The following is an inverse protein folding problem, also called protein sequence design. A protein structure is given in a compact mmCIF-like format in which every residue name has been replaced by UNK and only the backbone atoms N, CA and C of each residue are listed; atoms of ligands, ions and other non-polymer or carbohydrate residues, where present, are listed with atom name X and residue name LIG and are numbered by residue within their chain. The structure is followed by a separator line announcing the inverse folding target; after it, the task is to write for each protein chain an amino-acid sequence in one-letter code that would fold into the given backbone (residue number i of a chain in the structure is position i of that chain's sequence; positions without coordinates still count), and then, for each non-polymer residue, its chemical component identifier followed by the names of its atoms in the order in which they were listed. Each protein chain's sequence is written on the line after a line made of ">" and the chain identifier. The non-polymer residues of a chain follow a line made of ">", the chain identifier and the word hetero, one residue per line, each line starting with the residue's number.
data_IF_844503026460
#
_entry.id   IF_844503026460
#
_cell.length_a   1.000
_cell.length_b   1.000
_cell.length_c   1.000
_cell.angle_alpha   90.00
_cell.angle_beta   90.00
_cell.angle_gamma   90.00
#
_symmetry.space_group_name_H-M   'P 1'
#
loop_
_entity.id
_entity.type
_entity.pdbx_description
1 polymer ?
#
# COMPACT_ATOMS: atom_id res chain seq x y z
N UNK A 1 -23.39 21.29 -15.51
CA UNK A 1 -22.83 20.12 -16.54
C UNK A 1 -21.66 19.23 -14.91
N UNK A 2 -21.32 18.42 -15.25
CA UNK A 2 -20.33 17.87 -14.14
C UNK A 2 -19.33 17.69 -14.96
N UNK A 3 -17.92 18.51 -14.94
CA UNK A 3 -16.98 19.19 -15.03
C UNK A 3 -15.94 17.09 -15.29
N UNK A 4 -16.20 17.06 -14.41
CA UNK A 4 -15.64 15.49 -14.13
C UNK A 4 -15.97 14.19 -14.90
N UNK A 5 -17.82 14.48 -14.91
CA UNK A 5 -17.88 13.18 -15.93
C UNK A 5 -17.65 13.27 -17.28
N UNK A 6 -17.96 14.65 -17.70
CA UNK A 6 -17.81 15.46 -19.12
C UNK A 6 -15.95 15.13 -19.84
N UNK A 7 -15.27 15.40 -18.87
CA UNK A 7 -13.85 14.89 -18.89
C UNK A 7 -13.95 13.18 -18.83
N UNK A 8 -14.54 12.63 -17.98
CA UNK A 8 -14.31 11.27 -18.23
C UNK A 8 -15.28 10.28 -19.46
N UNK A 9 -16.44 10.93 -19.86
CA UNK A 9 -16.86 10.45 -20.54
C UNK A 9 -16.14 11.11 -22.21
N UNK A 10 -15.15 12.05 -22.54
CA UNK A 10 -14.36 12.13 -23.24
C UNK A 10 -12.87 11.17 -23.77
N UNK A 11 -12.79 10.81 -22.46
CA UNK A 11 -11.47 10.11 -22.38
C UNK A 11 -11.86 8.57 -22.66
N UNK A 12 -12.72 8.13 -22.31
CA UNK A 12 -13.55 6.64 -22.60
C UNK A 12 -13.92 6.46 -23.99
N UNK A 13 -14.47 7.26 -24.37
CA UNK A 13 -14.96 6.93 -25.74
C UNK A 13 -14.43 6.54 -26.61
N UNK A 14 -13.26 7.49 -26.96
CA UNK A 14 -12.35 6.86 -27.89
C UNK A 14 -11.94 5.72 -27.83
N UNK A 15 -11.63 5.21 -26.65
CA UNK A 15 -10.90 3.82 -26.29
C UNK A 15 -11.77 2.61 -25.87
N UNK A 16 -13.59 2.53 -25.57
CA UNK A 16 -14.33 1.81 -25.40
C UNK A 16 -14.87 1.39 -26.67
N UNK A 17 -15.25 -0.13 -26.41
CA UNK A 17 -16.27 -0.87 -27.77
C UNK A 17 -17.28 0.39 -27.91
N UNK A 18 -17.78 0.50 -26.89
CA UNK A 18 -19.21 1.39 -26.71
C UNK A 18 -18.77 2.91 -26.54
N UNK A 19 -19.66 3.61 -27.66
CA UNK A 19 -18.85 5.33 -28.06
C UNK A 19 -19.88 6.22 -27.35
N UNK A 20 -20.88 5.76 -26.80
CA UNK A 20 -22.47 6.49 -26.65
C UNK A 20 -23.03 6.86 -25.60
N UNK A 21 -22.60 5.00 -24.59
CA UNK A 21 -23.01 4.96 -23.32
C UNK A 21 -21.58 5.16 -22.29
N UNK A 22 -21.69 5.81 -21.84
CA UNK A 22 -21.06 6.11 -20.79
C UNK A 22 -21.06 4.69 -19.53
N UNK A 23 -21.88 4.47 -18.98
CA UNK A 23 -22.30 3.25 -17.95
C UNK A 23 -21.60 2.01 -18.97
N UNK A 24 -22.22 1.47 -19.88
CA UNK A 24 -21.80 0.72 -20.80
C UNK A 24 -20.26 0.51 -21.00
N UNK A 25 -19.72 1.69 -21.78
CA UNK A 25 -18.44 2.25 -22.21
C UNK A 25 -17.29 2.14 -20.78
N UNK A 26 -17.68 2.31 -19.63
CA UNK A 26 -16.96 1.95 -18.28
C UNK A 26 -16.65 1.03 -17.45
N UNK A 27 -18.06 -0.02 -17.76
CA UNK A 27 -18.19 -1.37 -17.36
C UNK A 27 -17.33 -2.39 -17.98
N UNK A 28 -16.49 -2.17 -19.31
CA UNK A 28 -15.71 -2.63 -20.05
C UNK A 28 -14.36 -2.35 -19.13
N UNK A 29 -14.10 -1.56 -18.96
CA UNK A 29 -12.81 -1.34 -17.45
C UNK A 29 -12.74 -2.28 -16.24
N UNK A 30 -11.33 -2.53 -15.91
CA UNK A 30 -11.32 -3.28 -14.92
C UNK A 30 -9.98 -2.68 -14.09
N UNK A 31 -9.69 -2.76 -12.75
CA UNK A 31 -8.18 -2.88 -12.30
C UNK A 31 -7.53 -3.85 -12.35
N UNK A 32 -6.35 -3.68 -12.98
CA UNK A 32 -5.21 -4.67 -13.38
C UNK A 32 -4.50 -5.23 -12.27
N UNK A 33 -4.42 -4.80 -11.10
CA UNK A 33 -3.80 -5.07 -9.66
C UNK A 33 -2.78 -4.16 -9.72
N UNK A 34 -2.35 -3.87 -10.51
CA UNK A 34 -1.01 -2.67 -10.84
C UNK A 34 -1.03 -0.97 -10.37
N UNK A 35 -0.33 -0.58 -9.33
CA UNK A 35 -0.24 0.65 -9.02
C UNK A 35 1.04 1.25 -8.81
N UNK A 36 1.00 2.60 -9.34
CA UNK A 36 2.34 3.45 -9.58
C UNK A 36 2.32 4.73 -8.72
N UNK A 37 3.49 4.40 -8.19
CA UNK A 37 3.55 5.60 -6.91
C UNK A 37 4.65 6.37 -7.61
N UNK A 38 4.22 7.37 -7.97
CA UNK A 38 5.16 8.69 -8.06
C UNK A 38 5.87 9.83 -7.20
N UNK A 39 5.58 9.57 -5.72
CA UNK A 39 6.85 9.88 -4.79
C UNK A 39 5.67 10.67 -3.95
N UNK A 40 5.67 12.48 -5.41
CA UNK A 40 5.40 13.24 -5.16
C UNK A 40 3.61 13.19 -5.80
N UNK A 41 2.42 14.14 -5.24
CA UNK A 41 1.19 14.36 -5.93
C UNK A 41 0.79 15.75 -6.84
N UNK A 42 1.73 15.19 -8.16
CA UNK A 42 1.74 16.23 -9.15
C UNK A 42 1.38 15.84 -10.11
N UNK A 43 0.53 14.76 -10.21
CA UNK A 43 -0.16 13.78 -11.67
C UNK A 43 -1.66 14.01 -11.80
N UNK A 44 -1.96 13.79 -12.86
CA UNK A 44 -3.44 14.24 -12.99
C UNK A 44 -4.18 12.61 -13.72
N UNK A 45 -5.27 12.30 -13.29
CA UNK A 45 -6.32 11.41 -13.55
C UNK A 45 -6.39 10.88 -15.26
N UNK A 46 -5.56 10.21 -15.69
CA UNK A 46 -6.15 10.05 -16.89
C UNK A 46 -7.69 9.74 -17.22
N UNK A 47 -8.52 9.84 -16.54
CA UNK A 47 -9.82 9.21 -16.76
C UNK A 47 -10.72 11.05 -16.52
N UNK A 48 -10.46 11.35 -15.38
CA UNK A 48 -11.40 12.25 -15.04
C UNK A 48 -10.63 14.06 -14.79
N UNK A 49 -9.34 13.72 -15.37
CA UNK A 49 -8.14 15.19 -15.17
C UNK A 49 -8.26 15.56 -14.21
N UNK A 50 -8.90 15.28 -12.44
CA UNK A 50 -8.25 15.77 -11.64
C UNK A 50 -6.93 15.63 -10.90
N UNK A 51 -6.41 16.64 -10.64
CA UNK A 51 -4.83 16.57 -10.61
C UNK A 51 -4.39 16.67 -8.83
N UNK A 52 -3.57 16.64 -8.56
CA UNK A 52 -2.47 16.22 -7.45
C UNK A 52 -2.72 14.69 -6.82
N UNK A 53 -2.79 14.15 -7.80
CA UNK A 53 -2.31 12.51 -7.35
C UNK A 53 -0.93 11.71 -7.26
N UNK A 54 -0.53 11.12 -6.36
CA UNK A 54 0.66 10.42 -6.03
C UNK A 54 0.40 9.17 -6.97
N UNK A 55 -0.84 8.32 -6.37
CA UNK A 55 -0.84 6.74 -6.71
C UNK A 55 -2.07 7.07 -7.73
N UNK A 56 -1.16 6.22 -8.59
CA UNK A 56 -2.36 5.69 -9.99
C UNK A 56 -2.62 4.40 -9.83
N UNK A 57 -3.75 3.75 -10.22
CA UNK A 57 -4.44 2.57 -10.29
C UNK A 57 -4.64 2.63 -11.74
N UNK A 58 -3.99 1.34 -11.96
CA UNK A 58 -3.96 1.17 -14.01
C UNK A 58 -5.28 0.24 -13.75
N UNK A 59 -6.17 1.03 -14.89
CA UNK A 59 -7.00 0.28 -15.19
C UNK A 59 -6.87 -0.29 -16.72
N UNK A 60 -7.68 -1.34 -17.33
CA UNK A 60 -7.44 -1.92 -18.39
C UNK A 60 -8.59 -2.33 -19.24
N UNK A 61 -9.36 -2.06 -20.17
CA UNK A 61 -10.55 -2.81 -21.29
C UNK A 61 -10.45 -3.96 -22.13
N UNK A 62 -11.05 -4.66 -22.45
CA UNK A 62 -11.02 -5.57 -23.22
C UNK A 62 -10.27 -5.35 -24.97
N UNK A 63 -10.09 -4.45 -25.14
CA UNK A 63 -9.20 -3.76 -26.06
C UNK A 63 -8.00 -3.52 -25.61
N UNK A 64 -7.52 -4.06 -24.53
CA UNK A 64 -6.05 -3.35 -23.92
C UNK A 64 -5.78 -2.47 -23.85
N UNK A 65 -6.84 -1.30 -24.00
CA UNK A 65 -6.09 0.11 -23.71
C UNK A 65 -5.71 0.71 -21.86
N UNK A 66 -5.21 1.29 -22.05
CA UNK A 66 -4.64 1.16 -20.28
C UNK A 66 -5.18 2.50 -20.28
N UNK A 67 -5.54 3.09 -19.03
CA UNK A 67 -5.65 4.56 -18.02
C UNK A 67 -4.94 4.43 -16.96
N UNK A 68 -4.68 5.66 -16.17
CA UNK A 68 -3.54 5.86 -14.62
C UNK A 68 -4.53 6.53 -14.44
N UNK A 69 -5.10 6.06 -13.22
CA UNK A 69 -6.52 6.56 -12.73
C UNK A 69 -6.39 6.64 -11.23
N UNK A 70 -7.06 8.02 -10.37
CA UNK A 70 -7.08 7.78 -9.02
C UNK A 70 -8.22 6.96 -8.24
N UNK A 71 -7.80 6.69 -7.20
CA UNK A 71 -8.93 5.73 -6.36
C UNK A 71 -10.40 6.31 -6.62
N UNK A 72 -10.38 7.17 -6.06
CA UNK A 72 -11.95 8.03 -6.37
C UNK A 72 -12.55 7.65 -8.00
N UNK A 73 -11.74 7.73 -8.63
CA UNK A 73 -12.40 6.84 -10.09
C UNK A 73 -13.11 5.56 -10.28
N UNK A 74 -12.40 5.08 -9.62
CA UNK A 74 -12.58 3.29 -8.94
C UNK A 74 -13.80 3.28 -8.63
N UNK A 75 -13.71 4.23 -7.32
CA UNK A 75 -14.82 4.04 -5.98
C UNK A 75 -16.59 4.54 -7.12
N UNK A 76 -16.03 5.63 -7.85
CA UNK A 76 -17.64 6.55 -7.91
C UNK A 76 -17.49 6.18 -9.18
N UNK A 77 -17.03 5.62 -10.09
CA UNK A 77 -17.75 4.82 -11.67
C UNK A 77 -18.00 3.04 -11.46
N UNK A 78 -17.63 2.59 -10.40
CA UNK A 78 -17.85 1.12 -10.28
C UNK A 78 -17.34 0.47 -10.70
N UNK A 79 -15.72 0.78 -11.13
CA UNK A 79 -14.64 0.10 -11.94
C UNK A 79 -14.63 -1.13 -10.94
N UNK A 80 -14.11 -2.49 -11.78
CA UNK A 80 -14.16 -3.42 -11.36
C UNK A 80 -12.96 -3.86 -10.77
N UNK A 81 -12.69 -4.54 -10.02
CA UNK A 81 -11.88 -4.70 -8.91
C UNK A 81 -11.64 -6.36 -8.51
N UNK A 82 -10.46 -7.05 -8.71
CA UNK A 82 -10.52 -8.22 -8.71
C UNK A 82 -9.44 -8.52 -7.61
N UNK A 83 -9.23 -9.37 -6.82
CA UNK A 83 -8.23 -10.16 -5.91
C UNK A 83 -7.11 -11.06 -6.40
N UNK A 84 -6.36 -11.29 -5.79
CA UNK A 84 -5.52 -12.40 -6.40
C UNK A 84 -5.99 -14.46 -6.50
N UNK A 85 -7.13 -13.81 -6.82
CA UNK A 85 -7.99 -15.37 -6.57
C UNK A 85 -9.09 -15.08 -8.23
N UNK A 86 -8.73 -14.13 -8.48
CA UNK A 86 -10.04 -13.71 -9.39
C UNK A 86 -11.32 -13.47 -8.97
N UNK A 87 -11.60 -13.20 -7.65
CA UNK A 87 -13.31 -12.61 -6.63
C UNK A 87 -13.28 -11.32 -6.79
N UNK A 88 -14.33 -10.86 -7.87
CA UNK A 88 -14.76 -9.62 -7.63
C UNK A 88 -14.66 -8.96 -6.20
N UNK A 89 -13.89 -7.79 -5.94
CA UNK A 89 -14.22 -7.41 -4.41
C UNK A 89 -15.53 -6.35 -5.08
N UNK A 90 -16.69 -6.45 -4.52
CA UNK A 90 -17.81 -5.50 -4.93
C UNK A 90 -17.63 -4.26 -3.80
N UNK A 91 -17.59 -4.97 -2.39
CA UNK A 91 -17.65 -4.04 -1.56
C UNK A 91 -16.15 -3.46 -1.06
N UNK A 92 -15.72 -2.45 -0.26
CA UNK A 92 -15.05 -2.25 0.04
C UNK A 92 -13.54 -1.51 -0.73
N UNK A 93 -13.93 -1.61 -1.61
CA UNK A 93 -12.96 -1.32 -2.30
C UNK A 93 -11.59 -0.58 -2.55
N UNK A 94 -12.50 0.63 -1.77
CA UNK A 94 -10.88 1.47 -1.32
C UNK A 94 -10.18 1.17 -0.28
N UNK A 95 -10.49 0.38 0.61
CA UNK A 95 -10.14 0.02 1.69
C UNK A 95 -9.17 -1.33 1.19
N UNK A 96 -9.77 -2.47 0.03
CA UNK A 96 -8.63 -3.21 -0.46
C UNK A 96 -7.51 -2.34 -1.25
N UNK A 97 -7.64 -1.72 -2.04
CA UNK A 97 -6.78 -0.41 -2.90
C UNK A 97 -5.68 0.35 -1.81
N UNK A 98 -6.19 0.72 -1.04
CA UNK A 98 -5.64 1.32 0.45
C UNK A 98 -4.52 0.11 0.92
N UNK A 99 -4.91 -1.13 1.67
CA UNK A 99 -4.13 -2.52 1.53
C UNK A 99 -2.66 -2.33 0.94
N UNK A 100 -3.02 -2.66 -1.08
CA UNK A 100 -2.40 -2.52 -1.65
C UNK A 100 -1.57 -2.07 -1.85
N UNK A 101 -1.42 -0.36 -1.59
CA UNK A 101 -0.52 0.31 -1.24
C UNK A 101 0.41 0.60 -0.36
N UNK A 102 -0.44 -0.48 1.01
CA UNK A 102 0.38 -0.16 1.76
C UNK A 102 1.28 -1.12 1.81
N UNK A 103 1.05 -2.70 1.74
CA UNK A 103 1.62 -3.40 0.79
C UNK A 103 3.03 -3.18 -0.42
N UNK A 104 2.56 -2.42 -0.77
CA UNK A 104 3.45 -1.88 -2.19
C UNK A 104 4.92 -1.11 -1.18
N UNK A 105 3.96 0.18 -0.59
CA UNK A 105 5.35 1.03 0.20
C UNK A 105 6.18 -0.13 1.13
N UNK A 106 5.52 -1.36 2.21
CA UNK A 106 6.81 -1.26 2.77
C UNK A 106 7.60 -2.72 2.14
N UNK A 107 7.02 -3.33 0.72
CA UNK A 107 8.34 -4.29 -0.32
C UNK A 107 8.91 -3.14 -1.03
N UNK A 108 8.42 -1.84 -1.05
CA UNK A 108 9.70 -1.03 -1.70
C UNK A 108 10.91 -0.64 -0.83
N UNK A 109 10.14 -0.46 0.64
CA UNK A 109 11.32 0.02 1.49
C UNK A 109 12.25 -1.31 1.79
N UNK A 110 11.84 -2.35 1.89
CA UNK A 110 12.19 -3.67 2.39
C UNK A 110 13.24 -3.81 1.08
N UNK A 111 12.58 -4.05 -0.07
CA UNK A 111 13.70 -4.19 -1.17
C UNK A 111 14.80 -3.23 -1.43
N UNK A 112 15.02 -2.04 -1.22
CA UNK A 112 15.78 -1.27 -1.07
C UNK A 112 16.85 -2.04 0.26
N UNK A 113 16.17 -1.77 1.01
CA UNK A 113 17.28 -2.29 2.29
C UNK A 113 17.99 -3.94 2.25
N UNK A 114 17.43 -4.64 1.04
CA UNK A 114 18.07 -5.89 0.89
C UNK A 114 18.95 -5.82 -0.02
N UNK A 115 19.35 -4.64 -0.71
CA UNK A 115 20.57 -4.31 -1.38
C UNK A 115 21.97 -3.84 -0.82
N UNK A 116 21.21 -3.40 0.78
CA UNK A 116 22.57 -2.76 1.67
C UNK A 116 23.17 -3.58 2.61
N UNK A 117 24.34 -3.70 3.58
CA UNK A 117 25.62 -3.91 4.39
C UNK A 117 24.11 -4.81 5.05
N UNK A 118 24.52 -6.10 5.53
CA UNK A 118 23.48 -6.79 6.19
C UNK A 118 23.84 -6.59 7.55
N UNK A 119 22.98 -6.44 8.61
CA UNK A 119 23.23 -5.96 10.20
C UNK A 119 22.04 -7.35 10.81
N UNK A 120 23.34 -7.82 11.84
CA UNK A 120 22.24 -8.73 12.72
C UNK A 120 21.89 -10.83 12.15
N UNK A 121 22.10 -11.06 12.99
CA UNK A 121 21.60 -12.28 12.41
C UNK A 121 20.35 -13.19 13.35
N UNK A 122 19.89 -13.75 13.04
CA UNK A 122 18.81 -14.70 13.62
C UNK A 122 19.36 -15.48 14.30
N UNK A 123 18.87 -15.68 15.94
CA UNK A 123 19.99 -16.88 16.61
C UNK A 123 19.47 -18.12 16.38
N UNK A 124 20.33 -18.61 15.58
CA UNK A 124 19.90 -20.21 15.19
C UNK A 124 20.11 -20.13 13.59
N UNK A 125 20.03 -19.36 12.62
CA UNK A 125 20.24 -18.76 11.37
C UNK A 125 21.52 -18.57 10.79
N UNK A 126 22.76 -18.97 10.76
CA UNK A 126 24.33 -18.67 10.37
C UNK A 126 24.54 -18.22 8.99
N UNK A 127 23.04 -17.81 8.43
CA UNK A 127 23.12 -17.48 6.79
C UNK A 127 22.01 -16.27 6.32
N UNK A 128 20.89 -15.98 7.35
CA UNK A 128 20.10 -15.42 7.37
C UNK A 128 20.33 -14.22 8.21
N UNK A 129 20.40 -12.94 7.03
CA UNK A 129 20.23 -11.58 7.86
C UNK A 129 18.80 -11.40 7.92
N UNK A 130 19.20 -10.40 9.02
CA UNK A 130 17.65 -10.15 9.66
C UNK A 130 16.83 -9.75 8.63
N UNK A 131 17.64 -8.50 7.67
CA UNK A 131 17.08 -7.89 6.47
C UNK A 131 16.36 -8.85 5.31
N UNK A 132 16.73 -9.95 4.81
CA UNK A 132 16.52 -10.80 4.14
C UNK A 132 15.20 -11.57 5.08
N UNK A 133 15.33 -11.97 6.74
CA UNK A 133 13.83 -12.41 7.00
C UNK A 133 12.92 -11.25 6.94
N UNK A 134 12.95 -9.90 7.20
CA UNK A 134 12.21 -9.25 7.56
C UNK A 134 11.62 -8.98 5.96
N UNK A 135 12.21 -9.10 4.86
CA UNK A 135 11.75 -8.87 3.41
C UNK A 135 10.80 -10.57 3.63
N UNK A 136 11.46 -11.73 3.50
CA UNK A 136 10.47 -13.15 3.69
C UNK A 136 9.01 -12.74 3.94
N UNK A 137 9.51 -12.21 5.52
CA UNK A 137 8.04 -12.33 6.42
C UNK A 137 7.07 -10.92 5.94
N UNK A 138 7.85 -9.78 4.87
CA UNK A 138 6.57 -9.59 4.91
C UNK A 138 6.12 -9.86 3.54
N UNK A 139 6.71 -10.49 2.35
CA UNK A 139 6.40 -11.38 1.52
C UNK A 139 5.14 -12.51 1.86
N UNK A 140 5.28 -12.90 3.35
CA UNK A 140 4.58 -14.13 3.48
C UNK A 140 3.55 -13.64 4.76
N UNK A 141 3.99 -12.73 5.48
CA UNK A 141 3.02 -11.74 6.81
C UNK A 141 2.78 -10.41 6.23
N UNK A 142 1.82 -10.02 5.95
CA UNK A 142 1.26 -8.37 6.36
C UNK A 142 1.48 -7.24 7.73
N UNK A 143 1.78 -8.28 8.77
CA UNK A 143 1.47 -7.97 10.03
C UNK A 143 2.94 -8.39 10.62
N UNK A 144 3.88 -7.01 11.09
CA UNK A 144 5.23 -7.35 12.11
C UNK A 144 4.72 -7.42 13.09
N UNK A 145 6.04 -7.79 14.44
CA UNK A 145 6.17 -7.95 15.56
C UNK A 145 6.63 -6.18 15.84
N UNK A 146 6.45 -5.33 17.19
CA UNK A 146 7.11 -4.25 17.17
C UNK A 146 8.52 -4.05 17.07
N UNK A 147 9.41 -5.39 17.62
CA UNK A 147 11.00 -5.09 17.48
C UNK A 147 11.31 -5.33 16.04
N UNK A 148 10.54 -6.08 14.89
CA UNK A 148 11.16 -5.78 13.75
C UNK A 148 10.87 -5.03 13.08
N UNK A 149 9.61 -4.33 13.40
CA UNK A 149 9.47 -2.74 13.01
C UNK A 149 10.19 -2.01 13.42
N UNK A 150 10.64 -2.23 14.52
CA UNK A 150 11.83 -1.13 14.70
C UNK A 150 12.81 -1.41 14.41
N UNK A 151 13.41 -2.49 13.91
CA UNK A 151 14.79 -2.89 13.63
C UNK A 151 14.47 -2.06 12.31
N UNK A 152 13.38 -2.45 11.33
CA UNK A 152 13.37 -2.02 9.75
C UNK A 152 13.50 -0.51 9.73
N UNK A 153 13.07 0.26 10.43
CA UNK A 153 13.00 1.63 10.80
C UNK A 153 14.17 2.30 10.92
N UNK A 154 14.93 1.88 11.50
CA UNK A 154 16.36 2.08 12.54
C UNK A 154 17.31 1.99 11.30
N UNK A 155 16.98 0.56 10.87
CA UNK A 155 17.89 0.36 9.06
C UNK A 155 17.63 1.26 8.47
N UNK A 156 16.18 1.92 7.84
CA UNK A 156 15.87 2.62 6.67
C UNK A 156 16.58 3.99 6.95
N UNK A 157 16.37 4.20 8.60
CA UNK A 157 17.12 5.70 9.32
C UNK A 157 18.27 5.60 8.68
N UNK A 158 19.05 4.75 9.02
CA UNK A 158 20.64 4.54 9.09
C UNK A 158 21.50 4.52 7.70
N UNK A 159 20.41 3.91 6.28
CA UNK A 159 20.55 3.73 5.16
C UNK A 159 20.66 5.06 4.44
N UNK A 160 19.20 5.68 4.68
CA UNK A 160 19.01 7.34 4.06
C UNK A 160 18.05 6.86 3.24
N UNK A 161 17.21 5.61 3.29
CA UNK A 161 15.75 4.90 2.67
C UNK A 161 15.00 5.79 3.45
N UNK A 162 13.81 6.38 1.91
CA UNK A 162 12.31 6.98 1.83
C UNK A 162 11.28 6.13 2.36
N UNK A 163 10.97 5.76 3.06
CA UNK A 163 9.79 4.91 4.05
C UNK A 163 8.60 5.43 4.36
N UNK A 164 7.55 4.84 3.72
CA UNK A 164 6.28 5.72 4.80
C UNK A 164 6.25 4.77 6.16
N UNK A 165 6.38 5.19 6.97
CA UNK A 165 6.28 4.23 8.30
C UNK A 165 4.58 4.18 8.75
N UNK A 166 3.81 4.93 8.32
CA UNK A 166 2.48 4.43 8.28
C UNK A 166 1.86 2.97 7.42
N UNK A 167 2.30 2.52 6.55
CA UNK A 167 2.61 1.77 6.12
C UNK A 167 2.51 0.15 6.58
N UNK A 168 3.42 0.54 7.31
CA UNK A 168 3.40 -0.45 8.29
C UNK A 168 2.65 -1.20 9.23
N UNK A 169 2.69 -2.46 9.71
CA UNK A 169 1.38 -2.43 10.54
C UNK A 169 1.89 -3.91 11.55
N UNK A 170 1.88 -3.24 12.80
CA UNK A 170 2.42 -3.95 13.93
C UNK A 170 1.34 -5.46 14.66
N UNK A 171 1.55 -6.09 14.86
CA UNK A 171 0.53 -7.09 15.63
C UNK A 171 0.70 -6.71 17.28
N UNK A 172 -0.30 -6.98 18.27
CA UNK A 172 0.08 -7.02 19.41
C UNK A 172 -0.67 -7.90 19.66
N UNK A 173 -1.49 -9.20 18.92
CA UNK A 173 -2.94 -10.11 19.62
C UNK A 173 -2.44 -10.90 20.79
N UNK A 174 -0.91 -11.63 19.90
CA UNK A 174 -0.43 -12.45 20.97
C UNK A 174 0.34 -11.98 22.36
N UNK A 175 0.08 -12.52 23.42
CA UNK A 175 1.06 -12.00 24.95
C UNK A 175 2.53 -11.77 24.62
N UNK A 176 3.06 -12.80 24.02
CA UNK A 176 4.97 -12.49 22.95
C UNK A 176 4.62 -11.32 22.56
N UNK A 177 3.65 -10.92 21.54
CA UNK A 177 4.00 -9.74 20.89
C UNK A 177 3.72 -8.22 21.96
N UNK A 178 2.87 -8.53 22.61
CA UNK A 178 2.38 -7.36 23.57
C UNK A 178 3.86 -7.16 24.54
N UNK A 179 4.53 -8.23 25.09
CA UNK A 179 5.35 -8.12 25.69
C UNK A 179 6.83 -7.42 25.01
N UNK A 180 6.80 -8.04 23.68
CA UNK A 180 7.90 -7.27 23.05
C UNK A 180 7.54 -5.88 22.83
N UNK A 181 6.23 -5.15 22.57
CA UNK A 181 6.03 -3.57 21.94
C UNK A 181 6.21 -3.06 23.46
N UNK A 182 6.06 -3.66 25.19
CA UNK A 182 6.28 -3.16 25.90
C UNK A 182 7.91 -3.36 26.51
N UNK A 183 8.59 -4.02 25.89
CA UNK A 183 9.83 -4.02 26.37
C UNK A 183 10.77 -3.24 25.54
N UNK A 184 10.14 -2.50 24.72
CA UNK A 184 10.99 -1.52 23.89
C UNK A 184 11.32 -0.30 24.93
N UNK A 185 12.00 0.61 24.79
CA UNK A 185 12.71 1.95 25.44
C UNK A 185 11.80 3.03 24.64
N UNK A 186 11.96 4.07 25.32
CA UNK A 186 11.12 5.41 24.92
C UNK A 186 11.03 5.79 23.21
N UNK A 187 12.60 5.80 22.91
CA UNK A 187 13.64 6.50 21.92
C UNK A 187 12.66 5.17 20.71
N UNK A 188 12.84 4.04 21.04
CA UNK A 188 12.49 2.61 20.31
C UNK A 188 10.79 2.76 20.21
N UNK A 189 9.84 3.38 21.17
CA UNK A 189 8.58 3.40 21.12
C UNK A 189 8.16 4.72 20.26
N UNK A 190 8.77 5.30 20.36
CA UNK A 190 8.71 6.74 19.42
C UNK A 190 9.31 6.41 17.97
N UNK A 191 10.02 6.13 17.94
CA UNK A 191 10.70 5.61 16.30
C UNK A 191 9.28 4.89 15.58
N UNK A 192 8.74 3.53 16.48
CA UNK A 192 7.64 2.78 15.25
C UNK A 192 6.26 3.44 15.89
N UNK A 193 6.13 3.98 16.80
CA UNK A 193 4.63 5.36 17.07
C UNK A 193 3.70 5.37 15.82
N UNK A 194 4.38 6.09 14.58
CA UNK A 194 3.33 5.79 13.10
C UNK A 194 2.98 5.30 12.70
N UNK A 195 3.53 3.76 13.07
CA UNK A 195 3.02 2.47 12.42
C UNK A 195 2.14 1.94 13.67
N UNK A 196 1.80 2.52 14.73
CA UNK A 196 0.80 2.18 15.61
C UNK A 196 -0.64 2.51 15.35
N UNK A 197 -1.54 1.80 15.57
CA UNK A 197 -3.17 2.31 15.88
C UNK A 197 -3.10 3.05 17.22
N UNK A 198 -3.94 4.41 17.26
CA UNK A 198 -4.45 5.05 18.86
C UNK A 198 -4.41 3.86 20.00
N UNK A 199 -5.46 2.86 19.75
CA UNK A 199 -5.67 2.00 20.71
C UNK A 199 -4.14 1.09 21.04
N UNK A 200 -3.56 1.02 19.92
CA UNK A 200 -2.15 0.07 20.39
C UNK A 200 -1.27 1.03 20.95
N UNK A 201 -1.35 2.67 20.89
CA UNK A 201 -0.47 3.41 22.05
C UNK A 201 -0.99 3.59 22.67
N UNK A 202 -2.43 3.66 23.08
CA UNK A 202 -3.21 3.34 24.30
C UNK A 202 -2.28 2.35 25.57
N UNK A 203 -2.80 1.22 25.02
CA UNK A 203 -2.36 0.00 25.44
C UNK A 203 -1.02 0.47 26.16
N UNK A 204 0.32 1.14 24.72
CA UNK A 204 1.32 0.66 25.81
C UNK A 204 1.50 1.87 26.72
N UNK A 205 1.15 3.25 26.77
CA UNK A 205 0.81 3.81 28.02
C UNK A 205 0.26 3.81 29.35
N UNK A 206 -0.94 2.73 29.14
CA UNK A 206 -1.63 2.27 30.18
C UNK A 206 -0.48 1.27 31.32
N UNK A 207 0.63 0.56 30.29
CA UNK A 207 0.98 -0.56 31.07
C UNK A 207 2.66 0.05 30.85
N UNK A 208 2.85 0.63 30.92
CA UNK A 208 4.52 1.06 31.33
C UNK A 208 4.71 1.88 32.52
#
# INVERSE_FOLDING_TARGET
>A
MNVWLDNSMRNIFPLSAEKNDFKLAIAEWFFTGNIVDHEHAQEYCQLCEKDQLRYHYEITNKLDNVLLVGSTCIDKFDIKVYDEFGNEISEKKSAYLSKLVKRKNVRKALSKLSYTTPKGSIRGHSKMSLDKYCYDMSVYKEIMNARMVNYIFMRCIEENINFDAKSFSINIRANDDKDQLLSLSDFQFERIKPALSTAQINFYKENI
#
